data_IF_719285737961
#
_entry.id   IF_719285737961
#
_cell.length_a   1.000
_cell.length_b   1.000
_cell.length_c   1.000
_cell.angle_alpha   90.00
_cell.angle_beta   90.00
_cell.angle_gamma   90.00
#
_symmetry.space_group_name_H-M   'P 1'
#
loop_
_entity.id
_entity.type
_entity.pdbx_description
1 polymer ?
#
# COMPACT_ATOMS: atom_id res chain seq x y z
N UNK A 1 -29.77 -15.34 17.22
CA UNK A 1 -29.58 -16.23 17.40
C UNK A 1 -28.28 -16.56 16.40
N UNK A 2 -27.04 -16.10 16.93
CA UNK A 2 -26.18 -16.32 16.08
C UNK A 2 -25.59 -17.76 16.07
N UNK A 3 -25.31 -18.12 14.34
CA UNK A 3 -25.20 -19.09 13.85
C UNK A 3 -24.00 -19.66 14.74
N UNK A 4 -23.86 -20.69 15.00
CA UNK A 4 -22.87 -21.66 15.78
C UNK A 4 -22.05 -22.42 15.05
N UNK A 5 -21.03 -21.88 13.36
CA UNK A 5 -19.90 -22.71 13.28
C UNK A 5 -19.23 -22.31 14.08
N UNK A 6 -18.71 -22.85 15.70
CA UNK A 6 -17.68 -22.28 16.11
C UNK A 6 -16.52 -23.13 15.74
N UNK A 7 -15.48 -22.53 14.86
CA UNK A 7 -14.51 -22.96 14.38
C UNK A 7 -13.85 -23.11 15.69
N UNK A 8 -13.44 -24.60 16.53
CA UNK A 8 -12.31 -24.79 17.33
C UNK A 8 -10.74 -25.18 16.64
N UNK A 9 -9.66 -24.59 17.67
CA UNK A 9 -8.82 -24.88 17.65
C UNK A 9 -7.81 -26.11 17.14
N UNK A 10 -7.27 -26.63 16.46
CA UNK A 10 -6.93 -28.30 16.38
C UNK A 10 -6.01 -28.59 17.25
N UNK A 11 -5.15 -27.83 18.42
CA UNK A 11 -3.74 -28.18 19.08
C UNK A 11 -4.89 -28.62 20.48
N UNK A 12 -5.58 -26.66 20.59
CA UNK A 12 -5.81 -27.03 21.97
C UNK A 12 -7.52 -27.10 22.24
N UNK A 13 -8.03 -27.13 21.18
CA UNK A 13 -9.55 -27.32 20.77
C UNK A 13 -10.20 -26.22 21.49
N UNK A 14 -9.81 -24.93 21.61
CA UNK A 14 -10.31 -23.65 22.24
C UNK A 14 -11.13 -23.07 21.53
N UNK A 15 -12.34 -22.19 21.86
CA UNK A 15 -12.52 -21.82 21.06
C UNK A 15 -12.40 -20.09 20.43
N UNK A 16 -11.83 -19.99 21.50
CA UNK A 16 -10.98 -18.59 21.09
C UNK A 16 -10.02 -18.24 19.89
N UNK A 17 -10.25 -18.15 18.99
CA UNK A 17 -9.72 -18.50 17.82
C UNK A 17 -10.26 -17.21 17.19
N UNK A 18 -9.47 -16.33 15.95
CA UNK A 18 -9.64 -15.39 15.38
C UNK A 18 -8.86 -15.01 14.09
N UNK A 19 -9.37 -14.60 13.45
CA UNK A 19 -8.99 -14.48 11.76
C UNK A 19 -7.59 -13.36 12.10
N UNK A 20 -6.51 -13.78 11.07
CA UNK A 20 -5.26 -12.91 11.10
C UNK A 20 -5.89 -10.85 10.77
N UNK A 21 -6.62 -11.22 9.72
CA UNK A 21 -7.25 -9.61 9.69
C UNK A 21 -8.36 -8.96 10.42
N UNK A 22 -8.17 -9.78 11.67
CA UNK A 22 -9.25 -8.86 12.38
C UNK A 22 -7.90 -8.59 13.70
N UNK A 23 -7.27 -10.03 13.99
CA UNK A 23 -6.22 -9.37 14.91
C UNK A 23 -5.14 -7.51 14.63
N UNK A 24 -4.99 -8.38 13.17
CA UNK A 24 -4.34 -6.73 12.65
C UNK A 24 -5.24 -5.43 12.83
N UNK A 25 -6.34 -5.94 12.07
CA UNK A 25 -7.28 -4.80 12.22
C UNK A 25 -7.55 -4.19 13.86
N UNK A 26 -7.87 -4.68 14.85
CA UNK A 26 -8.08 -4.52 15.72
C UNK A 26 -7.05 -3.52 16.83
N UNK A 27 -5.84 -4.69 16.25
CA UNK A 27 -4.47 -4.07 16.79
C UNK A 27 -3.96 -2.83 16.32
N UNK A 28 -4.22 -2.55 14.88
CA UNK A 28 -3.49 -0.92 14.23
C UNK A 28 -4.79 0.27 14.93
N UNK A 29 -4.29 1.24 15.13
CA UNK A 29 -5.41 1.77 15.52
C UNK A 29 -4.28 3.83 14.94
N UNK A 30 -5.06 4.28 13.95
CA UNK A 30 -4.57 5.43 13.55
C UNK A 30 -4.74 6.61 14.10
N UNK A 31 -4.14 7.92 14.70
CA UNK A 31 -4.61 9.05 15.44
C UNK A 31 -4.01 10.39 14.41
N UNK A 32 -5.33 10.90 14.09
CA UNK A 32 -5.21 12.25 13.22
C UNK A 32 -5.90 12.98 14.85
N UNK A 33 -4.61 14.20 14.76
CA UNK A 33 -5.09 15.50 15.58
C UNK A 33 -4.92 16.66 14.82
N UNK A 34 -5.85 17.45 14.93
CA UNK A 34 -5.71 18.77 14.22
C UNK A 34 -5.62 19.44 15.68
N UNK A 35 -4.54 20.05 15.93
CA UNK A 35 -4.81 21.32 16.91
C UNK A 35 -4.39 22.23 16.11
N UNK A 36 -5.67 23.91 16.30
CA UNK A 36 -5.07 25.11 15.94
C UNK A 36 -5.10 25.74 16.98
N UNK A 37 -4.06 26.50 17.33
CA UNK A 37 -3.65 27.23 17.73
C UNK A 37 -3.86 28.79 17.30
N UNK A 38 -4.89 29.39 17.98
CA UNK A 38 -5.68 30.67 17.66
C UNK A 38 -4.12 31.90 18.81
N UNK A 39 -3.89 32.93 18.19
CA UNK A 39 -3.39 33.93 18.82
C UNK A 39 -4.25 34.43 20.50
N UNK A 40 -3.91 34.45 21.37
CA UNK A 40 -4.38 35.09 22.62
C UNK A 40 -4.96 36.68 22.26
N UNK A 41 -4.32 36.96 21.50
CA UNK A 41 -5.03 38.76 21.15
C UNK A 41 -6.32 38.67 20.14
N UNK A 42 -6.80 37.68 19.52
CA UNK A 42 -7.91 37.36 18.77
C UNK A 42 -7.99 38.32 17.37
N UNK A 43 -5.93 38.96 16.78
CA UNK A 43 -6.05 39.21 15.95
C UNK A 43 -4.47 38.74 15.79
N UNK A 44 -4.38 37.66 14.94
CA UNK A 44 -3.24 37.16 14.10
C UNK A 44 -3.89 35.46 13.64
N UNK A 45 -2.41 35.01 12.62
CA UNK A 45 -2.76 33.70 11.80
C UNK A 45 -2.67 32.25 12.71
N UNK A 46 -3.91 31.64 12.49
CA UNK A 46 -4.35 30.28 13.05
C UNK A 46 -3.09 29.90 12.52
N UNK A 47 -2.82 29.18 13.41
CA UNK A 47 -1.56 27.96 13.10
C UNK A 47 -2.57 26.94 13.06
N UNK A 48 -2.42 25.77 12.23
CA UNK A 48 -2.82 24.78 12.35
C UNK A 48 -2.05 23.41 12.07
N UNK A 49 -1.36 22.59 13.07
CA UNK A 49 -0.52 21.49 13.64
C UNK A 49 -1.60 20.01 13.21
N UNK A 50 -1.38 19.53 12.59
CA UNK A 50 -1.91 18.42 12.15
C UNK A 50 -0.95 17.23 12.37
N UNK A 51 -1.29 16.57 13.55
CA UNK A 51 -0.36 15.27 14.23
C UNK A 51 -1.10 14.54 13.44
N UNK A 52 -0.49 13.51 12.79
CA UNK A 52 -0.29 12.03 11.97
C UNK A 52 0.51 10.78 13.16
N UNK A 53 -0.24 9.91 13.74
CA UNK A 53 0.15 8.62 14.45
C UNK A 53 0.05 7.29 14.21
N UNK A 54 0.34 6.48 14.35
CA UNK A 54 0.06 5.34 14.10
C UNK A 54 0.23 4.86 15.29
N UNK A 55 -0.38 3.33 15.81
CA UNK A 55 -0.07 2.84 17.26
C UNK A 55 -0.71 1.32 16.94
N UNK A 56 0.08 0.38 16.74
CA UNK A 56 -0.14 -0.75 16.43
C UNK A 56 0.86 -1.69 17.93
N UNK A 57 -0.34 -2.76 18.28
CA UNK A 57 0.10 -3.65 18.94
C UNK A 57 0.85 -4.73 18.60
N UNK A 58 2.04 -5.25 19.57
CA UNK A 58 2.67 -6.34 19.36
C UNK A 58 2.30 -7.69 18.68
N UNK A 59 1.12 -8.57 19.44
CA UNK A 59 0.48 -9.05 18.46
C UNK A 59 -0.14 -8.69 16.68
N UNK A 60 -0.46 -7.65 16.97
CA UNK A 60 -1.32 -6.94 15.18
C UNK A 60 0.64 -7.18 14.33
N UNK A 61 1.43 -6.57 14.96
CA UNK A 61 2.81 -6.72 13.94
C UNK A 61 3.37 -8.02 13.78
N UNK A 62 3.29 -8.68 14.54
CA UNK A 62 3.53 -10.48 14.40
C UNK A 62 2.48 -11.31 12.97
N UNK A 63 1.57 -10.54 13.03
CA UNK A 63 0.23 -11.12 12.27
C UNK A 63 0.57 -10.09 10.77
N UNK A 64 1.29 -9.65 10.36
CA UNK A 64 1.44 -8.59 9.62
C UNK A 64 1.40 -9.03 7.70
N UNK A 65 0.55 -8.60 7.23
CA UNK A 65 0.21 -9.17 5.87
C UNK A 65 1.56 -9.26 4.98
N UNK A 66 1.77 -9.77 3.88
CA UNK A 66 2.77 -9.95 3.03
C UNK A 66 3.22 -8.62 2.57
N UNK A 67 4.40 -7.94 2.54
CA UNK A 67 4.97 -6.75 1.52
C UNK A 67 4.19 -6.86 0.03
N UNK A 68 3.19 -5.37 -0.38
CA UNK A 68 3.20 -5.26 -1.73
C UNK A 68 3.95 -3.76 -1.82
N UNK A 69 4.22 -4.24 -3.36
CA UNK A 69 5.17 -3.00 -3.87
C UNK A 69 4.19 -2.36 -4.48
N UNK A 70 4.57 -1.09 -4.48
CA UNK A 70 3.68 0.49 -5.01
C UNK A 70 4.16 0.12 -6.47
N UNK A 71 3.01 0.33 -7.46
CA UNK A 71 2.92 0.45 -8.78
C UNK A 71 3.38 2.10 -8.85
N UNK A 72 2.81 3.14 -8.38
CA UNK A 72 2.75 4.08 -8.51
C UNK A 72 4.11 5.01 -9.08
N UNK A 73 5.13 4.36 -8.78
CA UNK A 73 6.66 4.64 -9.28
C UNK A 73 7.12 4.69 -10.56
N UNK A 74 6.53 4.01 -10.79
CA UNK A 74 6.98 3.32 -12.58
C UNK A 74 6.08 3.54 -13.51
N UNK A 75 4.97 3.81 -12.90
CA UNK A 75 3.69 4.71 -13.62
C UNK A 75 3.96 6.02 -13.84
N UNK A 76 4.74 6.46 -12.81
CA UNK A 76 4.42 8.33 -12.61
C UNK A 76 5.99 8.21 -14.01
N UNK A 77 7.21 7.39 -13.87
CA UNK A 77 8.10 7.37 -14.85
C UNK A 77 7.89 7.38 -15.90
N UNK A 78 6.51 6.58 -16.67
CA UNK A 78 6.20 6.18 -18.00
C UNK A 78 5.53 7.13 -17.92
N UNK A 79 4.37 7.89 -17.26
CA UNK A 79 4.21 8.96 -17.81
C UNK A 79 4.99 10.25 -18.19
N UNK A 80 5.76 10.49 -17.37
CA UNK A 80 6.94 11.49 -17.81
C UNK A 80 8.04 11.46 -19.22
N UNK A 81 7.62 9.44 -18.93
CA UNK A 81 8.49 9.88 -20.62
C UNK A 81 7.59 9.92 -21.66
N UNK A 82 6.47 9.68 -21.15
CA UNK A 82 5.37 9.52 -22.88
C UNK A 82 5.33 11.25 -22.73
N UNK A 83 4.99 12.23 -21.65
CA UNK A 83 4.97 13.85 -22.02
C UNK A 83 6.59 14.41 -23.03
N UNK A 84 7.54 13.51 -22.82
CA UNK A 84 8.90 13.92 -23.51
C UNK A 84 8.92 13.77 -25.20
N UNK A 85 8.56 12.04 -25.01
CA UNK A 85 8.52 11.90 -26.61
C UNK A 85 7.29 12.47 -26.99
N UNK A 86 6.40 13.13 -26.77
CA UNK A 86 4.83 13.82 -27.47
C UNK A 86 5.66 15.10 -27.68
N UNK A 87 6.18 15.79 -26.78
CA UNK A 87 7.19 16.91 -26.88
C UNK A 87 7.89 16.94 -27.93
N UNK A 88 9.05 15.96 -28.17
CA UNK A 88 9.89 15.78 -29.42
C UNK A 88 9.46 15.20 -30.46
N UNK A 89 7.91 14.71 -30.85
CA UNK A 89 7.37 14.31 -31.90
C UNK A 89 6.23 15.36 -32.05
N UNK A 90 6.08 16.20 -31.52
CA UNK A 90 4.78 17.56 -31.85
C UNK A 90 5.89 18.88 -32.25
N UNK A 91 7.49 18.89 -31.92
CA UNK A 91 8.08 19.31 -32.49
C UNK A 91 8.44 19.20 -34.40
N UNK A 92 8.06 17.86 -34.56
CA UNK A 92 8.00 17.54 -35.90
C UNK A 92 6.90 18.69 -36.87
N UNK A 93 6.14 18.61 -35.98
CA UNK A 93 4.89 19.36 -37.39
C UNK A 93 5.39 20.85 -37.70
N UNK A 94 6.39 21.34 -36.83
CA UNK A 94 6.60 22.89 -37.02
C UNK A 94 7.62 23.28 -37.64
N UNK A 95 8.79 22.22 -37.38
CA UNK A 95 10.08 22.36 -37.98
C UNK A 95 10.75 21.00 -38.45
N UNK A 96 10.65 21.40 -40.18
CA UNK A 96 11.50 19.59 -40.61
C UNK A 96 12.66 19.26 -40.23
N UNK A 97 12.40 18.56 -38.61
CA UNK A 97 13.83 17.55 -38.32
C UNK A 97 12.94 16.99 -37.37
N UNK A 98 13.02 16.17 -36.87
CA UNK A 98 13.13 15.33 -35.34
C UNK A 98 13.89 15.55 -34.41
N UNK A 99 13.78 16.12 -33.37
CA UNK A 99 14.55 16.43 -32.08
C UNK A 99 15.09 15.04 -31.33
N UNK A 100 15.38 14.15 -32.16
CA UNK A 100 15.96 12.81 -31.99
C UNK A 100 16.50 12.55 -30.43
N UNK A 101 17.50 13.88 -29.84
CA UNK A 101 17.58 13.56 -28.63
C UNK A 101 16.29 13.37 -27.42
N UNK A 102 15.66 14.37 -27.60
CA UNK A 102 14.29 14.38 -26.98
C UNK A 102 13.92 12.71 -27.32
N UNK A 103 13.53 12.43 -28.53
CA UNK A 103 13.09 11.21 -29.15
C UNK A 103 13.13 9.69 -27.98
N UNK A 104 15.06 9.63 -28.19
CA UNK A 104 15.51 9.14 -27.91
C UNK A 104 15.41 8.79 -26.17
N UNK A 105 15.46 10.25 -25.21
CA UNK A 105 15.38 9.79 -24.02
C UNK A 105 13.89 9.79 -23.44
N UNK A 106 12.86 9.94 -24.33
CA UNK A 106 11.55 9.75 -24.01
C UNK A 106 11.39 8.00 -24.06
N UNK A 107 11.97 7.29 -24.94
CA UNK A 107 11.94 6.08 -25.25
C UNK A 107 12.57 5.43 -23.99
N UNK A 108 13.88 5.91 -23.73
CA UNK A 108 14.67 5.09 -22.60
C UNK A 108 13.22 5.38 -20.91
N UNK A 109 12.95 6.39 -20.99
CA UNK A 109 12.22 6.56 -20.16
C UNK A 109 10.88 5.31 -20.11
N UNK A 110 10.44 5.74 -20.79
CA UNK A 110 9.37 4.72 -21.16
C UNK A 110 9.79 3.21 -20.85
N UNK A 111 10.87 2.88 -21.36
CA UNK A 111 11.31 1.29 -21.74
C UNK A 111 11.45 1.11 -19.91
N UNK A 112 12.23 1.69 -19.20
CA UNK A 112 12.66 1.50 -18.24
C UNK A 112 11.22 1.63 -17.02
N UNK A 113 10.65 2.17 -17.41
CA UNK A 113 9.16 1.91 -16.75
C UNK A 113 8.50 1.40 -17.00
N UNK A 114 8.22 0.74 -18.21
CA UNK A 114 7.74 -0.95 -18.61
C UNK A 114 8.34 -1.84 -17.80
N UNK A 115 9.77 -2.21 -17.59
CA UNK A 115 10.73 -2.53 -16.76
C UNK A 115 10.16 -2.80 -15.71
N UNK A 116 10.45 -1.42 -15.06
CA UNK A 116 9.77 -1.22 -13.58
C UNK A 116 8.48 -1.71 -12.94
N UNK A 117 7.55 -1.36 -14.00
CA UNK A 117 5.88 -1.84 -13.66
C UNK A 117 6.12 -3.08 -13.93
N UNK A 118 6.56 -4.10 -14.85
CA UNK A 118 6.64 -5.58 -14.97
C UNK A 118 7.15 -5.95 -13.78
N UNK A 119 7.68 -5.75 -13.61
CA UNK A 119 8.65 -6.40 -12.58
C UNK A 119 7.93 -6.04 -10.87
N UNK A 120 7.23 -4.77 -10.25
CA UNK A 120 6.75 -4.89 -9.52
C UNK A 120 5.41 -5.40 -9.47
N UNK A 121 5.15 -5.55 -11.19
CA UNK A 121 3.39 -6.32 -11.50
C UNK A 121 3.22 -7.63 -10.66
N UNK A 122 4.68 -8.09 -11.40
CA UNK A 122 4.77 -9.79 -11.44
C UNK A 122 4.83 -9.99 -9.45
N UNK A 123 5.92 -9.26 -8.91
CA UNK A 123 6.41 -9.36 -7.32
C UNK A 123 4.84 -9.05 -6.70
N UNK A 124 3.76 -8.45 -6.77
CA UNK A 124 2.32 -8.34 -6.64
C UNK A 124 1.55 -9.22 -6.79
N UNK A 125 1.56 -9.90 -8.09
CA UNK A 125 1.04 -11.08 -8.06
C UNK A 125 1.42 -12.33 -7.29
N UNK A 126 2.83 -12.71 -7.61
CA UNK A 126 3.32 -13.60 -6.71
C UNK A 126 2.76 -13.15 -5.17
N UNK A 127 2.51 -12.05 -4.52
CA UNK A 127 2.40 -11.91 -3.25
C UNK A 127 0.96 -12.43 -3.54
N UNK A 128 0.04 -12.24 -4.75
CA UNK A 128 -1.64 -12.29 -4.09
C UNK A 128 -1.93 -13.62 -3.41
N UNK A 129 -1.64 -14.83 -3.83
CA UNK A 129 -1.81 -16.01 -3.32
C UNK A 129 -1.26 -16.12 -1.93
N UNK A 130 -0.32 -15.35 -1.57
CA UNK A 130 0.27 -15.23 -0.23
C UNK A 130 -0.81 -14.61 0.76
N UNK A 131 -1.33 -13.42 0.08
CA UNK A 131 -2.47 -12.72 0.56
C UNK A 131 -3.53 -13.41 1.00
N UNK A 132 -4.26 -14.22 0.09
CA UNK A 132 -5.23 -14.97 -0.21
C UNK A 132 -5.31 -15.52 1.06
N UNK A 133 -3.97 -16.94 1.64
CA UNK A 133 -3.61 -17.65 2.50
C UNK A 133 -4.28 -16.66 3.70
N UNK A 134 -2.97 -15.87 3.99
CA UNK A 134 -3.15 -15.07 5.04
C UNK A 134 -4.45 -14.49 5.67
N UNK A 135 -5.36 -13.94 4.29
CA UNK A 135 -6.84 -13.58 4.89
C UNK A 135 -7.59 -15.09 5.23
N UNK A 136 -7.27 -16.05 4.92
CA UNK A 136 -8.01 -17.58 5.58
C UNK A 136 -7.54 -17.58 6.70
N UNK A 137 -6.03 -17.36 7.29
CA UNK A 137 -5.35 -18.26 8.02
C UNK A 137 -6.26 -17.43 9.68
N UNK A 138 -6.44 -18.56 10.53
CA UNK A 138 -6.89 -18.23 11.50
C UNK A 138 -5.48 -18.67 12.87
N UNK A 139 -5.87 -17.78 13.77
CA UNK A 139 -4.77 -17.96 14.83
C UNK A 139 -5.49 -18.22 16.21
N UNK A 140 -5.26 -19.12 17.12
CA UNK A 140 -5.86 -19.44 18.55
C UNK A 140 -5.37 -18.46 19.47
N UNK A 141 -5.73 -17.93 20.31
CA UNK A 141 -5.64 -16.83 21.52
C UNK A 141 -4.76 -17.79 22.65
N UNK A 142 -5.38 -18.81 22.24
CA UNK A 142 -4.82 -19.49 24.13
C UNK A 142 -3.68 -20.03 23.78
N UNK A 143 -3.25 -21.16 22.44
CA UNK A 143 -2.25 -21.46 22.45
C UNK A 143 -1.16 -20.93 21.12
N UNK A 144 -1.22 -20.03 20.63
CA UNK A 144 -0.74 -19.23 19.34
C UNK A 144 -0.71 -19.33 18.03
N UNK A 145 -1.10 -21.25 17.76
CA UNK A 145 -1.56 -21.89 16.82
C UNK A 145 -2.14 -20.86 15.93
N UNK A 146 -1.43 -21.26 14.54
CA UNK A 146 -1.93 -20.44 13.25
C UNK A 146 -2.57 -21.63 12.42
N UNK A 147 -3.40 -21.80 11.14
CA UNK A 147 -4.34 -22.87 10.83
C UNK A 147 -5.46 -21.99 9.81
N UNK A 148 -5.43 -23.50 8.91
CA UNK A 148 -6.61 -22.94 7.98
C UNK A 148 -7.72 -23.74 7.98
N UNK A 149 -9.15 -23.58 8.56
CA UNK A 149 -10.23 -24.75 8.12
C UNK A 149 -10.40 -25.46 7.40
#
# INVERSE_FOLDING_TARGET
MVSNNAICCPQCQGQNVQLLSIILAAGTSHIQATHQAQSQSGFGPSVTVETSGRHQTHLAASVGPPPGKRLLGPVILTGVGAIILYDGLKLMNTYWGVDWTRFFIGAIFITVGVIGFVRHWKFNVAQYDKLEEWRRTWMCHACGTRFIP
#
